data_IF_066741666474
#
_entry.id   IF_066741666474
#
_cell.length_a   1.000
_cell.length_b   1.000
_cell.length_c   1.000
_cell.angle_alpha   90.00
_cell.angle_beta   90.00
_cell.angle_gamma   90.00
#
_symmetry.space_group_name_H-M   'P 1'
#
loop_
_entity.id
_entity.type
_entity.pdbx_description
1 polymer ?
#
# COMPACT_ATOMS: atom_id res chain seq x y z
N UNK A 1 -50.60 -8.85 -12.93
CA UNK A 1 -49.42 -8.26 -12.72
C UNK A 1 -48.47 -8.04 -13.36
N UNK A 2 -48.33 -6.99 -14.24
CA UNK A 2 -47.51 -7.14 -15.10
C UNK A 2 -45.93 -6.55 -14.34
N UNK A 3 -44.84 -7.46 -14.27
CA UNK A 3 -43.63 -6.72 -14.34
C UNK A 3 -42.93 -5.68 -14.95
N UNK A 4 -43.05 -4.20 -14.46
CA UNK A 4 -42.31 -3.06 -14.83
C UNK A 4 -40.99 -3.71 -15.14
N UNK A 5 -40.98 -3.58 -16.70
CA UNK A 5 -39.37 -3.38 -17.35
C UNK A 5 -39.01 -2.10 -16.78
N UNK A 6 -37.84 -1.90 -15.38
CA UNK A 6 -36.61 -1.27 -14.92
C UNK A 6 -36.38 -0.72 -16.08
N UNK A 7 -36.12 0.69 -15.96
CA UNK A 7 -35.66 1.96 -17.12
C UNK A 7 -34.33 0.90 -16.71
N UNK A 8 -33.30 1.29 -17.51
CA UNK A 8 -31.92 0.99 -17.76
C UNK A 8 -30.97 1.58 -16.90
N UNK A 9 -30.97 1.11 -15.33
CA UNK A 9 -30.09 1.53 -14.66
C UNK A 9 -28.61 2.07 -15.04
N UNK A 10 -28.51 3.38 -15.09
CA UNK A 10 -27.11 3.68 -16.11
C UNK A 10 -26.10 3.96 -14.62
N UNK A 11 -25.99 2.89 -14.10
CA UNK A 11 -24.89 2.17 -12.51
C UNK A 11 -23.68 1.95 -13.54
N UNK A 12 -22.83 2.39 -12.71
CA UNK A 12 -21.32 2.60 -13.17
C UNK A 12 -20.98 0.81 -13.56
N UNK A 13 -20.49 0.52 -14.71
CA UNK A 13 -20.12 -0.73 -15.22
C UNK A 13 -18.77 -1.27 -14.45
N UNK A 14 -18.44 -2.82 -14.53
CA UNK A 14 -17.17 -3.24 -13.42
C UNK A 14 -15.92 -2.69 -14.42
N UNK A 15 -16.01 -2.06 -15.51
CA UNK A 15 -15.16 -1.23 -15.64
C UNK A 15 -14.76 0.13 -15.67
N UNK A 16 -15.83 0.85 -14.84
CA UNK A 16 -15.86 2.30 -14.46
C UNK A 16 -15.33 1.89 -12.89
N UNK A 17 -15.73 0.57 -12.27
CA UNK A 17 -15.48 0.37 -10.53
C UNK A 17 -13.76 -0.17 -10.53
N UNK A 18 -13.60 -0.82 -11.47
CA UNK A 18 -12.09 -1.10 -11.53
C UNK A 18 -10.75 0.03 -12.11
N UNK A 19 -11.60 1.30 -12.72
CA UNK A 19 -10.89 2.33 -13.47
C UNK A 19 -10.85 3.48 -11.93
N UNK A 20 -11.85 3.39 -11.03
CA UNK A 20 -12.06 4.16 -9.67
C UNK A 20 -10.86 3.33 -8.64
N UNK A 21 -10.82 1.77 -8.65
CA UNK A 21 -10.00 1.26 -7.96
C UNK A 21 -8.21 1.69 -8.30
N UNK A 22 -8.19 1.55 -9.62
CA UNK A 22 -6.78 1.54 -10.19
C UNK A 22 -6.55 2.87 -9.80
N UNK A 23 -6.99 4.09 -9.84
CA UNK A 23 -7.41 5.43 -9.56
C UNK A 23 -6.75 5.66 -8.12
N UNK A 24 -7.57 5.20 -7.37
CA UNK A 24 -7.21 5.43 -5.93
C UNK A 24 -5.52 4.29 -5.28
N UNK A 25 -5.31 3.10 -6.23
CA UNK A 25 -4.33 2.12 -6.01
C UNK A 25 -3.35 3.15 -6.13
N UNK A 26 -3.44 3.87 -7.65
CA UNK A 26 -2.07 4.71 -7.85
C UNK A 26 -2.10 5.70 -6.74
N UNK A 27 -2.59 6.48 -6.31
CA UNK A 27 -2.77 7.71 -5.40
C UNK A 27 -1.71 7.14 -4.09
N UNK A 28 -2.39 5.47 -3.25
CA UNK A 28 -1.79 5.27 -2.62
C UNK A 28 -0.23 4.95 -3.01
N UNK A 29 0.01 3.91 -3.88
CA UNK A 29 1.20 3.60 -4.11
C UNK A 29 2.10 4.78 -4.37
N UNK A 30 1.60 6.28 -5.16
CA UNK A 30 1.88 7.33 -4.62
C UNK A 30 2.43 8.13 -3.80
N UNK A 31 1.45 7.69 -2.61
CA UNK A 31 2.26 8.64 -1.49
C UNK A 31 2.89 7.60 -0.63
N UNK A 32 2.89 6.71 -0.57
CA UNK A 32 4.01 5.55 -0.24
C UNK A 32 5.41 5.12 -0.96
N UNK A 33 5.74 5.95 -1.88
CA UNK A 33 7.06 6.07 -2.93
C UNK A 33 7.38 6.67 -3.28
N UNK A 34 6.37 8.03 -4.19
CA UNK A 34 7.10 9.05 -4.64
C UNK A 34 6.80 10.46 -3.66
N UNK A 35 5.67 10.53 -3.19
CA UNK A 35 5.48 11.30 -2.15
C UNK A 35 5.68 10.96 -0.81
N UNK A 36 6.86 10.45 -0.37
CA UNK A 36 7.15 9.68 0.69
C UNK A 36 7.01 10.56 1.89
N UNK A 37 8.21 11.25 1.90
CA UNK A 37 8.72 12.58 2.55
C UNK A 37 7.25 13.15 3.15
N UNK A 38 6.15 13.81 1.61
CA UNK A 38 5.25 14.52 2.24
C UNK A 38 4.44 13.78 2.88
N UNK A 39 3.64 12.25 2.74
CA UNK A 39 3.32 11.49 3.74
C UNK A 39 3.62 11.41 5.03
N UNK A 40 5.10 10.92 5.07
CA UNK A 40 5.93 10.98 6.37
C UNK A 40 5.69 12.44 7.59
N UNK A 41 5.55 13.04 6.83
CA UNK A 41 5.44 14.45 7.31
C UNK A 41 4.07 14.58 8.18
N UNK A 42 3.13 14.78 7.48
CA UNK A 42 1.40 14.75 7.47
C UNK A 42 1.20 13.72 8.46
N UNK A 43 1.92 12.37 8.36
CA UNK A 43 1.08 11.41 9.68
C UNK A 43 1.69 11.84 11.14
N UNK A 44 1.81 13.02 11.70
CA UNK A 44 2.50 13.38 12.83
C UNK A 44 1.40 12.76 14.32
N UNK A 45 2.28 11.99 14.78
CA UNK A 45 1.96 11.39 15.89
C UNK A 45 1.11 12.12 17.16
N UNK A 46 1.46 13.81 16.92
CA UNK A 46 0.72 14.65 17.97
C UNK A 46 -0.68 14.82 17.49
N UNK A 47 -0.87 14.44 15.94
CA UNK A 47 -2.56 14.69 15.58
C UNK A 47 -3.67 13.82 16.21
N UNK A 48 -4.66 14.01 16.23
CA UNK A 48 -6.11 12.65 16.04
C UNK A 48 -5.48 11.73 14.99
N UNK A 49 -6.30 10.44 15.28
CA UNK A 49 -6.42 9.58 14.47
C UNK A 49 -6.51 9.89 12.84
N UNK A 50 -5.55 9.90 12.21
CA UNK A 50 -5.33 9.99 10.69
C UNK A 50 -5.58 8.80 9.98
N UNK A 51 -5.65 8.48 8.87
CA UNK A 51 -6.13 7.77 7.98
C UNK A 51 -5.20 8.20 6.98
N UNK A 52 -4.99 7.27 5.93
CA UNK A 52 -4.81 7.54 4.43
C UNK A 52 -5.71 7.27 3.82
N UNK A 53 -5.87 8.73 2.66
CA UNK A 53 -7.01 8.42 1.29
C UNK A 53 -6.83 8.23 0.20
N UNK A 54 -7.13 7.51 -1.00
CA UNK A 54 -6.21 7.51 -1.96
C UNK A 54 -8.17 8.16 -3.39
N UNK A 55 -7.84 8.91 -4.12
CA UNK A 55 -8.92 9.43 -4.59
C UNK A 55 -9.10 8.78 -6.26
N UNK A 56 -10.27 8.66 -6.98
CA UNK A 56 -10.01 8.11 -8.60
C UNK A 56 -9.59 8.71 -9.30
N UNK A 57 -8.96 10.44 -9.04
CA UNK A 57 -8.22 10.77 -10.13
C UNK A 57 -6.68 10.76 -9.61
N UNK A 58 -5.70 9.79 -8.73
CA UNK A 58 -4.81 9.52 -8.58
C UNK A 58 -4.44 10.25 -7.60
N UNK A 59 -5.00 11.04 -6.47
CA UNK A 59 -4.98 11.93 -5.48
C UNK A 59 -4.60 11.32 -4.19
N UNK A 60 -4.14 11.35 -3.43
CA UNK A 60 -3.86 11.37 -1.97
C UNK A 60 -4.20 12.67 -0.77
N UNK A 61 -4.69 12.06 -0.14
CA UNK A 61 -4.99 12.75 1.29
C UNK A 61 -4.45 12.37 2.60
N UNK A 62 -4.00 12.90 3.75
CA UNK A 62 -3.81 12.33 5.35
C UNK A 62 -4.85 13.25 5.99
N UNK A 63 -6.48 12.48 6.32
CA UNK A 63 -7.03 13.33 6.76
C UNK A 63 -7.66 12.19 8.22
N UNK A 64 -8.68 12.96 8.81
CA UNK A 64 -9.38 12.62 9.89
C UNK A 64 -10.41 11.59 8.89
N UNK A 65 -10.79 10.52 9.82
CA UNK A 65 -12.24 9.51 9.26
C UNK A 65 -13.85 10.47 9.35
N UNK A 66 -14.01 10.13 8.32
CA UNK A 66 -15.63 10.81 8.14
C UNK A 66 -16.39 11.09 9.08
N UNK A 67 -16.72 12.15 9.90
CA UNK A 67 -17.66 12.68 10.62
C UNK A 67 -19.26 12.12 10.51
N UNK A 68 -19.33 11.67 9.34
CA UNK A 68 -20.75 11.58 9.19
C UNK A 68 -21.00 9.92 9.36
N UNK A 69 -21.97 9.87 9.61
CA UNK A 69 -22.83 7.87 10.39
C UNK A 69 -23.90 7.83 10.10
N UNK A 70 -24.00 6.50 9.07
CA UNK A 70 -22.98 5.89 8.73
C UNK A 70 -22.03 6.64 7.28
N UNK A 71 -20.93 6.27 7.01
CA UNK A 71 -20.06 6.89 5.93
C UNK A 71 -20.63 6.27 4.91
N UNK A 72 -20.26 6.94 3.70
CA UNK A 72 -20.64 7.09 2.08
C UNK A 72 -20.09 5.84 1.61
N UNK A 73 -18.75 5.50 1.73
CA UNK A 73 -17.91 4.88 1.71
C UNK A 73 -17.44 3.67 3.06
N UNK A 74 -16.59 2.70 2.95
CA UNK A 74 -15.73 1.83 3.66
C UNK A 74 -15.04 2.99 4.10
N UNK A 75 -14.45 3.41 5.46
CA UNK A 75 -13.33 3.63 5.87
C UNK A 75 -12.14 3.11 5.72
N UNK A 76 -10.88 4.21 5.82
CA UNK A 76 -9.51 2.98 5.81
C UNK A 76 -9.34 2.68 7.67
N UNK A 77 -7.82 2.37 7.45
CA UNK A 77 -7.40 2.15 8.40
C UNK A 77 -7.36 3.61 9.44
N UNK A 78 -8.00 3.32 10.56
CA UNK A 78 -8.05 4.47 11.75
C UNK A 78 -6.45 4.42 12.17
N UNK A 79 -5.60 5.40 11.96
CA UNK A 79 -4.81 5.67 13.44
C UNK A 79 -3.27 5.83 12.94
N UNK A 80 -3.17 5.67 11.29
CA UNK A 80 -1.97 5.05 10.89
C UNK A 80 -0.43 5.99 11.75
N UNK A 81 -0.64 7.46 12.16
CA UNK A 81 -0.08 8.04 12.08
C UNK A 81 0.84 7.72 13.87
N UNK A 82 0.00 7.05 14.65
CA UNK A 82 0.25 6.57 16.26
C UNK A 82 1.17 5.47 16.04
N UNK A 83 1.24 4.14 14.88
CA UNK A 83 2.38 3.53 14.58
C UNK A 83 3.96 4.02 14.25
N UNK A 84 3.44 4.76 13.62
CA UNK A 84 4.92 5.97 12.84
C UNK A 84 6.01 5.34 13.76
N UNK A 85 6.23 6.33 14.66
CA UNK A 85 7.66 6.34 15.58
C UNK A 85 7.78 5.07 16.62
N UNK A 86 6.98 4.38 16.70
CA UNK A 86 6.46 3.21 17.11
C UNK A 86 7.07 1.75 16.48
N UNK A 87 7.17 1.78 15.12
CA UNK A 87 8.04 0.34 14.26
C UNK A 87 8.60 1.30 13.35
N UNK A 88 9.55 0.41 13.33
CA UNK A 88 10.68 0.40 11.97
C UNK A 88 10.23 0.78 10.51
N UNK A 89 10.65 1.92 9.98
CA UNK A 89 10.43 2.90 9.24
C UNK A 89 9.15 1.76 8.00
N UNK A 90 10.33 0.89 7.65
CA UNK A 90 10.14 0.03 6.31
C UNK A 90 8.84 -0.79 7.01
N UNK A 91 8.70 -1.25 8.59
CA UNK A 91 7.85 -2.08 8.78
C UNK A 91 6.25 -1.73 9.30
N UNK A 92 6.31 -0.13 9.26
CA UNK A 92 5.54 1.16 9.21
C UNK A 92 4.65 1.18 7.73
N UNK A 93 5.46 1.20 7.03
CA UNK A 93 5.26 1.50 5.44
C UNK A 93 4.41 0.32 5.20
N UNK A 94 4.88 -0.88 5.08
CA UNK A 94 4.05 -1.95 4.79
C UNK A 94 2.79 -2.67 5.76
N UNK A 95 2.65 -1.72 6.89
CA UNK A 95 2.11 -1.82 7.71
C UNK A 95 0.76 -0.52 6.95
N UNK A 96 0.82 0.13 6.76
CA UNK A 96 0.37 1.34 5.96
C UNK A 96 -0.26 0.60 4.41
N UNK A 97 0.61 -0.02 4.20
CA UNK A 97 0.50 -0.80 2.24
C UNK A 97 -0.84 -1.45 2.51
N UNK A 98 -0.39 -2.90 3.62
CA UNK A 98 -1.22 -3.80 3.63
C UNK A 98 -2.60 -3.56 3.77
N UNK A 99 -2.95 -2.56 5.19
CA UNK A 99 -4.28 -2.10 5.40
C UNK A 99 -5.28 -1.19 3.82
N UNK A 100 -4.00 -0.80 3.47
CA UNK A 100 -4.49 0.61 2.23
C UNK A 100 -4.87 -1.20 1.15
N UNK A 101 -4.51 -1.84 1.25
CA UNK A 101 -5.10 -3.18 -0.03
C UNK A 101 -5.92 -3.84 0.49
N UNK A 102 -6.79 -4.20 2.12
CA UNK A 102 -8.04 -4.59 2.39
C UNK A 102 -9.18 -2.99 2.26
N UNK A 103 -8.47 -1.85 2.57
CA UNK A 103 -9.90 -0.97 2.26
C UNK A 103 -9.82 -0.41 0.60
N UNK A 104 -9.04 -0.92 -0.50
CA UNK A 104 -9.10 -0.63 -1.51
C UNK A 104 -10.23 -1.78 -2.38
N UNK A 105 -10.15 -2.91 -1.87
CA UNK A 105 -10.77 -4.32 -1.86
C UNK A 105 -12.45 -3.85 -1.36
N UNK A 106 -12.61 -3.58 -0.25
CA UNK A 106 -13.38 -3.15 0.31
C UNK A 106 -14.68 -1.92 -0.71
N UNK A 107 -14.07 -0.83 -1.00
CA UNK A 107 -14.48 0.18 -1.59
C UNK A 107 -14.53 -0.45 -3.15
N UNK A 108 -13.58 -1.26 -4.09
CA UNK A 108 -14.59 -1.55 -5.11
C UNK A 108 -15.50 -3.05 -5.01
N UNK A 109 -15.92 -3.78 -3.98
CA UNK A 109 -17.02 -4.60 -3.61
C UNK A 109 -18.03 -3.63 -3.17
N UNK A 110 -18.06 -3.03 -2.16
CA UNK A 110 -19.31 -1.83 -1.99
C UNK A 110 -19.88 -1.22 -3.23
N UNK A 111 -18.83 -0.79 -3.69
CA UNK A 111 -19.66 -0.07 -5.43
C UNK A 111 -20.13 -1.06 -6.33
N UNK A 112 -19.58 -2.23 -6.45
CA UNK A 112 -20.32 -3.24 -6.97
C UNK A 112 -21.48 -3.93 -6.30
N UNK A 113 -21.57 -3.99 -4.70
CA UNK A 113 -22.69 -4.10 -4.25
C UNK A 113 -24.16 -3.15 -4.78
N UNK A 114 -23.76 -1.61 -4.30
CA UNK A 114 -24.65 -0.68 -5.04
C UNK A 114 -24.58 -0.84 -6.06
N UNK A 115 -24.29 -1.24 -7.06
CA UNK A 115 -24.25 -1.19 -8.32
C UNK A 115 -24.85 -2.27 -8.87
N UNK A 116 -25.35 -3.29 -7.76
CA UNK A 116 -26.49 -4.36 -8.40
C UNK A 116 -25.94 -5.29 -9.02
N UNK A 117 -24.27 -5.49 -9.01
CA UNK A 117 -23.57 -6.34 -10.52
C UNK A 117 -23.91 -7.81 -9.12
N UNK A 118 -23.70 -8.92 -10.12
CA UNK A 118 -23.74 -10.25 -9.76
C UNK A 118 -23.10 -10.92 -10.31
N UNK A 119 -22.92 -12.37 -10.08
CA UNK A 119 -22.24 -13.15 -9.51
C UNK A 119 -20.70 -13.03 -10.40
N UNK A 120 -21.11 -12.92 -12.03
CA UNK A 120 -20.37 -12.57 -12.83
C UNK A 120 -19.15 -11.65 -13.06
N UNK A 121 -20.16 -10.19 -12.59
CA UNK A 121 -19.61 -8.99 -12.60
C UNK A 121 -18.51 -8.78 -11.50
N UNK A 122 -18.64 -9.44 -10.60
CA UNK A 122 -17.96 -9.33 -9.12
C UNK A 122 -16.57 -10.55 -9.30
N UNK A 123 -16.85 -11.59 -10.11
CA UNK A 123 -15.65 -12.33 -10.79
C UNK A 123 -15.04 -11.54 -11.39
N UNK A 124 -15.61 -11.25 -12.36
CA UNK A 124 -14.49 -9.74 -13.46
C UNK A 124 -13.90 -9.31 -12.75
N UNK A 125 -14.55 -8.06 -12.00
CA UNK A 125 -13.97 -7.38 -10.75
C UNK A 125 -12.55 -7.63 -10.41
N UNK A 126 -13.00 -8.71 -9.67
CA UNK A 126 -11.95 -9.41 -8.67
C UNK A 126 -10.50 -9.98 -9.78
N UNK A 127 -10.56 -10.81 -10.68
CA UNK A 127 -9.54 -10.99 -11.69
C UNK A 127 -8.84 -9.71 -12.04
N UNK A 128 -10.11 -8.49 -12.36
CA UNK A 128 -9.07 -7.27 -12.91
C UNK A 128 -8.20 -6.51 -11.74
N UNK A 129 -8.83 -6.71 -10.58
CA UNK A 129 -8.29 -6.15 -9.23
C UNK A 129 -6.74 -7.04 -9.25
N UNK A 130 -6.83 -8.30 -9.03
CA UNK A 130 -5.99 -9.49 -9.12
C UNK A 130 -4.54 -9.38 -9.96
N UNK A 131 -5.05 -8.89 -11.31
CA UNK A 131 -3.99 -8.92 -12.23
C UNK A 131 -2.83 -7.65 -12.04
N UNK A 132 -3.35 -6.90 -10.99
CA UNK A 132 -2.38 -6.01 -10.49
C UNK A 132 -1.23 -6.23 -9.34
N UNK A 133 -0.35 -6.08 -8.79
CA UNK A 133 0.82 -6.16 -7.54
C UNK A 133 0.00 -5.49 -7.23
N UNK A 134 -0.32 -5.81 -5.22
CA UNK A 134 -0.89 -4.96 -4.73
C UNK A 134 -0.21 -4.05 -4.14
N UNK A 135 -0.55 -3.01 -3.29
CA UNK A 135 0.32 -1.88 -2.80
C UNK A 135 1.04 -2.40 -2.18
N UNK A 136 1.11 -3.40 -1.04
CA UNK A 136 2.26 -3.77 -0.45
C UNK A 136 3.21 -4.20 -1.27
N UNK A 137 2.74 -5.29 -2.41
CA UNK A 137 4.04 -5.98 -3.62
C UNK A 137 4.77 -4.33 -4.26
N UNK A 138 4.23 -3.86 -4.52
CA UNK A 138 4.93 -2.53 -5.16
C UNK A 138 5.62 -1.48 -4.67
N UNK A 139 5.44 -1.24 -3.48
CA UNK A 139 6.11 -0.69 -2.09
C UNK A 139 7.02 -1.40 -1.86
N UNK A 140 7.37 -2.54 -1.27
CA UNK A 140 8.42 -3.37 -0.57
C UNK A 140 9.22 -3.81 -1.72
N UNK A 141 8.85 -3.66 -3.09
CA UNK A 141 9.60 -3.77 -4.13
C UNK A 141 10.39 -2.73 -4.78
N UNK A 142 10.12 -1.69 -4.38
CA UNK A 142 10.57 -0.27 -4.68
C UNK A 142 11.66 0.02 -3.16
N UNK A 143 11.41 -0.24 -1.86
CA UNK A 143 11.95 -0.43 -0.93
C UNK A 143 13.48 -0.60 -0.62
N UNK A 144 13.30 -2.23 -1.39
CA UNK A 144 14.37 -2.72 -1.80
C UNK A 144 15.59 -2.47 -2.94
N UNK A 145 14.79 -1.54 -3.50
CA UNK A 145 15.84 -0.72 -4.90
C UNK A 145 16.68 0.28 -4.07
N UNK A 146 15.69 1.51 -3.24
CA UNK A 146 16.60 2.22 -2.59
C UNK A 146 17.62 1.91 -1.59
N UNK A 147 17.32 0.95 -1.36
CA UNK A 147 18.22 0.20 0.13
C UNK A 147 19.54 -0.54 -0.40
N UNK A 148 19.93 -0.36 -1.74
CA UNK A 148 21.06 -0.88 -2.43
C UNK A 148 21.69 0.23 -3.33
N UNK A 149 21.25 1.73 -3.14
CA UNK A 149 21.97 2.73 -3.20
C UNK A 149 22.90 3.52 -2.85
N UNK A 150 22.73 3.00 -1.45
CA UNK A 150 23.70 3.54 -0.28
C UNK A 150 24.92 2.47 0.50
N UNK A 151 26.06 2.66 -0.46
CA UNK A 151 26.69 2.27 -0.05
C UNK A 151 28.09 2.93 -0.60
N UNK A 152 28.65 3.90 0.73
CA UNK A 152 30.31 5.00 0.45
C UNK A 152 31.52 3.84 0.09
N UNK A 153 31.66 5.05 -1.36
CA UNK A 153 33.03 4.42 -1.67
C UNK A 153 33.90 4.23 -0.66
N UNK A 154 34.65 3.16 -0.66
CA UNK A 154 36.17 2.74 0.19
C UNK A 154 36.98 2.68 -1.06
N UNK A 155 37.63 3.63 -1.63
CA UNK A 155 39.45 3.67 -2.21
C UNK A 155 39.77 3.05 -1.49
N UNK A 156 40.74 1.86 -1.41
CA UNK A 156 41.86 1.36 -1.17
C UNK A 156 42.55 0.61 -2.11
N UNK A 157 43.07 0.67 -2.94
CA UNK A 157 44.31 -0.30 -3.66
C UNK A 157 45.98 0.20 -3.26
N UNK A 158 46.09 -1.08 -2.11
CA UNK A 158 47.41 -1.56 -2.35
C UNK A 158 47.89 -3.12 -2.10
N UNK A 159 48.71 -3.61 -2.63
CA UNK A 159 48.99 -4.82 -2.59
C UNK A 159 50.56 -5.27 -2.15
N UNK A 160 50.21 -6.25 -0.75
CA UNK A 160 51.48 -7.26 -0.42
C UNK A 160 51.44 -8.38 -0.37
N UNK A 161 51.92 -9.43 -1.06
CA UNK A 161 52.18 -10.60 -0.92
C UNK A 161 52.94 -10.74 0.04
N UNK A 162 53.33 -11.95 0.68
CA UNK A 162 53.77 -12.53 1.66
C UNK A 162 52.97 -13.82 2.28
N UNK A 163 53.80 -15.26 1.49
CA UNK A 163 53.48 -16.34 2.49
C UNK A 163 53.99 -16.55 3.96
N UNK A 164 53.46 -17.00 4.89
CA UNK A 164 54.04 -18.12 5.79
C UNK A 164 53.42 -19.28 6.18
N UNK A 165 54.03 -20.44 6.50
CA UNK A 165 54.15 -21.84 7.10
C UNK A 165 52.99 -21.62 8.43
N UNK A 166 52.56 -23.25 8.52
CA UNK A 166 52.03 -24.20 9.04
C UNK A 166 52.55 -23.87 10.51
N UNK A 167 51.63 -24.13 11.28
CA UNK A 167 51.38 -24.90 13.22
C UNK A 167 49.86 -25.19 13.42
N UNK A 168 50.15 -26.67 13.43
CA UNK A 168 49.56 -27.77 13.75
C UNK A 168 48.96 -27.48 15.63
N UNK A 169 47.72 -27.99 15.95
CA UNK A 169 46.99 -28.71 16.87
C UNK A 169 47.59 -27.69 18.55
N UNK A 170 46.27 -27.62 19.55
CA UNK A 170 46.00 -28.63 20.66
C UNK A 170 45.05 -27.98 21.57
N UNK A 171 44.48 -28.59 21.85
CA UNK A 171 43.34 -28.54 22.60
C UNK A 171 43.44 -27.43 24.02
N UNK A 172 42.64 -27.03 24.65
CA UNK A 172 42.53 -26.95 26.10
C UNK A 172 41.28 -26.37 26.58
N UNK A 173 40.56 -27.04 27.39
CA UNK A 173 39.46 -26.77 27.67
C UNK A 173 38.89 -25.54 28.79
N UNK A 174 38.74 -24.70 29.30
CA UNK A 174 37.42 -24.28 30.00
C UNK A 174 36.59 -23.35 30.17
#
# INVERSE_FOLDING_TARGET
>A
MEAAVGAPSNHPSVQEVFLDFKGRRAAIVKALTIDYEDFFQQCDPGKDDLCLYGFPNEVWQVDLPAEEVPAEIPEPVLGINFARDGMEERDWVCFVAAHSDTWLIAVAMFFGARFGFDKADRDNLFNMINDLPTVFEAVVGKVKKQGKKKSPVSNHNNKSKSNFKKGSESQGNY
#
